data_IF_424414588106
#
_entry.id   IF_424414588106
#
_cell.length_a   1.000
_cell.length_b   1.000
_cell.length_c   1.000
_cell.angle_alpha   90.00
_cell.angle_beta   90.00
_cell.angle_gamma   90.00
#
_symmetry.space_group_name_H-M   'P 1'
#
loop_
_entity.id
_entity.type
_entity.pdbx_description
1 polymer ?
#
# COMPACT_ATOMS: atom_id res chain seq x y z
N UNK A 1 34.33 -29.40 -102.19
CA UNK A 1 33.63 -28.24 -102.14
C UNK A 1 33.76 -28.48 -100.31
N UNK A 2 34.43 -28.31 -99.75
CA UNK A 2 34.66 -27.85 -98.38
C UNK A 2 34.24 -26.86 -97.77
N UNK A 3 33.13 -26.43 -97.08
CA UNK A 3 32.35 -25.72 -96.63
C UNK A 3 33.20 -25.51 -95.21
N UNK A 4 33.60 -23.94 -95.28
CA UNK A 4 34.37 -23.89 -93.64
C UNK A 4 33.51 -23.54 -92.62
N UNK A 5 33.44 -24.13 -91.53
CA UNK A 5 32.26 -23.47 -90.16
C UNK A 5 33.14 -22.18 -89.61
N UNK A 6 32.97 -21.16 -89.01
CA UNK A 6 33.52 -19.67 -88.64
C UNK A 6 33.37 -20.54 -87.10
N UNK A 7 34.06 -19.91 -86.21
CA UNK A 7 34.75 -19.92 -84.55
C UNK A 7 33.74 -19.66 -83.90
N UNK A 8 33.46 -20.09 -82.66
CA UNK A 8 32.62 -19.63 -82.25
C UNK A 8 32.12 -18.93 -80.73
N UNK A 9 31.30 -18.33 -80.30
CA UNK A 9 31.01 -17.03 -79.55
C UNK A 9 31.16 -17.91 -77.97
N UNK A 10 32.35 -17.26 -77.83
CA UNK A 10 32.60 -17.88 -76.29
C UNK A 10 31.20 -16.87 -75.16
N UNK A 11 30.48 -17.79 -74.46
CA UNK A 11 29.79 -17.67 -73.92
C UNK A 11 30.61 -16.73 -72.08
N UNK A 12 30.56 -16.03 -72.00
CA UNK A 12 31.60 -15.29 -71.18
C UNK A 12 30.11 -15.66 -69.86
N UNK A 13 30.71 -16.52 -69.02
CA UNK A 13 29.89 -16.87 -67.55
C UNK A 13 29.83 -15.73 -66.64
N UNK A 14 29.24 -14.93 -66.72
CA UNK A 14 29.53 -13.77 -65.89
C UNK A 14 29.17 -14.81 -63.90
N UNK A 15 29.56 -14.78 -63.29
CA UNK A 15 29.46 -15.01 -62.17
C UNK A 15 28.58 -13.99 -61.19
N UNK A 16 26.83 -14.31 -61.17
CA UNK A 16 25.90 -13.81 -60.56
C UNK A 16 26.82 -13.54 -58.87
N UNK A 17 27.22 -12.87 -58.45
CA UNK A 17 27.82 -12.62 -57.17
C UNK A 17 26.37 -12.38 -56.44
N UNK A 18 26.02 -13.69 -55.86
CA UNK A 18 24.99 -13.42 -54.96
C UNK A 18 24.75 -12.46 -53.88
N UNK A 19 24.44 -11.16 -54.07
CA UNK A 19 24.11 -9.96 -52.87
C UNK A 19 23.78 -11.27 -51.83
N UNK A 20 24.42 -11.54 -50.45
CA UNK A 20 24.25 -11.71 -49.72
C UNK A 20 23.71 -10.52 -49.16
N UNK A 21 22.08 -10.72 -49.14
CA UNK A 21 21.00 -9.40 -48.56
C UNK A 21 21.44 -9.48 -46.63
N UNK A 22 22.04 -8.66 -45.93
CA UNK A 22 22.34 -8.49 -44.72
C UNK A 22 20.92 -8.92 -43.91
N UNK A 23 21.35 -10.03 -43.19
CA UNK A 23 20.06 -10.75 -42.10
C UNK A 23 19.79 -9.74 -40.99
N UNK A 24 19.00 -9.12 -40.72
CA UNK A 24 18.40 -8.47 -39.37
C UNK A 24 18.61 -9.39 -38.06
N UNK A 25 18.57 -10.58 -38.34
CA UNK A 25 18.84 -11.61 -36.81
C UNK A 25 19.62 -11.27 -35.68
N UNK A 26 20.52 -10.80 -35.45
CA UNK A 26 21.55 -10.04 -34.95
C UNK A 26 20.78 -8.81 -34.53
N UNK A 27 20.17 -7.89 -35.13
CA UNK A 27 19.57 -6.91 -34.33
C UNK A 27 18.35 -7.39 -33.45
N UNK A 28 17.95 -7.96 -34.10
CA UNK A 28 16.63 -8.46 -33.55
C UNK A 28 16.49 -9.10 -31.93
N UNK A 29 17.65 -9.91 -32.27
CA UNK A 29 18.51 -10.13 -30.66
C UNK A 29 19.01 -9.38 -29.83
N UNK A 30 19.17 -8.27 -29.85
CA UNK A 30 19.74 -7.47 -29.70
C UNK A 30 18.81 -6.67 -28.02
N UNK A 31 19.34 -7.25 -26.94
CA UNK A 31 18.75 -6.65 -25.76
C UNK A 31 18.06 -4.83 -26.09
N UNK A 32 19.40 -4.07 -26.56
CA UNK A 32 18.48 -2.64 -27.04
C UNK A 32 17.28 -2.64 -28.29
N UNK A 33 17.41 -3.64 -28.87
CA UNK A 33 15.69 -3.94 -29.41
C UNK A 33 14.41 -3.96 -28.75
N UNK A 34 15.05 -4.60 -27.59
CA UNK A 34 13.53 -4.85 -26.93
C UNK A 34 12.42 -3.65 -26.25
N UNK A 35 11.42 -3.87 -26.45
CA UNK A 35 10.46 -2.61 -26.20
C UNK A 35 10.53 -2.77 -24.57
N UNK A 36 11.42 -1.11 -24.22
CA UNK A 36 11.72 -0.61 -23.23
C UNK A 36 10.74 -1.27 -22.14
N UNK A 37 9.07 -0.79 -22.26
CA UNK A 37 8.15 -1.59 -21.12
C UNK A 37 7.69 -2.91 -21.23
N UNK A 38 8.52 -3.86 -21.64
CA UNK A 38 8.45 -4.87 -21.88
C UNK A 38 10.08 -6.17 -21.68
N UNK A 39 10.95 -5.04 -21.16
CA UNK A 39 12.39 -5.03 -21.13
C UNK A 39 12.56 -5.38 -19.24
N UNK A 40 12.49 -6.20 -18.38
CA UNK A 40 12.60 -6.00 -17.52
C UNK A 40 13.75 -6.03 -16.68
N UNK A 41 14.88 -6.13 -17.83
CA UNK A 41 16.24 -5.89 -17.33
C UNK A 41 16.35 -4.30 -17.17
N UNK A 42 15.90 -3.65 -18.17
CA UNK A 42 15.94 -1.98 -18.16
C UNK A 42 15.00 -1.84 -17.05
N UNK A 43 13.66 -1.97 -17.05
CA UNK A 43 12.94 -1.46 -15.96
C UNK A 43 13.19 -1.94 -14.68
N UNK A 44 13.63 -2.60 -14.30
CA UNK A 44 14.41 -3.37 -13.01
C UNK A 44 15.91 -3.11 -12.80
N UNK A 45 16.71 -1.90 -13.50
CA UNK A 45 17.96 -1.32 -13.41
C UNK A 45 18.39 0.03 -12.75
N UNK A 46 19.10 0.21 -12.34
CA UNK A 46 19.41 1.71 -11.39
C UNK A 46 18.76 2.87 -11.90
N UNK A 47 19.03 3.05 -13.21
CA UNK A 47 18.61 4.41 -13.78
C UNK A 47 17.44 4.89 -13.68
N UNK A 48 16.04 3.43 -13.98
CA UNK A 48 14.78 3.42 -13.46
C UNK A 48 14.20 2.94 -12.55
N UNK A 49 14.77 3.85 -11.95
CA UNK A 49 14.26 4.06 -10.10
C UNK A 49 13.33 4.59 -9.54
N UNK A 50 12.84 5.67 -10.54
CA UNK A 50 11.97 6.98 -10.55
C UNK A 50 10.79 6.13 -10.98
N UNK A 51 10.86 5.85 -12.19
CA UNK A 51 9.71 4.66 -13.20
C UNK A 51 9.18 3.79 -12.26
N UNK A 52 10.17 3.14 -11.59
CA UNK A 52 9.30 1.66 -10.18
C UNK A 52 9.03 2.77 -9.20
N UNK A 53 9.14 3.89 -8.85
CA UNK A 53 8.53 4.79 -7.88
C UNK A 53 7.19 5.12 -8.27
N UNK A 54 6.90 5.45 -9.83
CA UNK A 54 4.92 5.81 -10.34
C UNK A 54 4.74 4.60 -10.24
N UNK A 55 5.18 3.70 -10.89
CA UNK A 55 4.24 2.52 -11.37
C UNK A 55 4.16 1.91 -9.77
N UNK A 56 4.45 1.49 -8.11
CA UNK A 56 4.33 1.54 -7.36
C UNK A 56 2.97 2.05 -6.95
N UNK A 57 3.16 3.56 -6.85
CA UNK A 57 2.41 4.51 -6.56
C UNK A 57 0.74 3.95 -7.49
N UNK A 58 0.79 4.23 -9.14
CA UNK A 58 -0.24 3.68 -9.71
C UNK A 58 -0.89 2.36 -9.57
N UNK A 59 0.05 1.43 -9.51
CA UNK A 59 -0.98 0.10 -9.22
C UNK A 59 -1.78 0.04 -7.92
N UNK A 60 -1.51 0.52 -6.76
CA UNK A 60 -2.42 0.63 -5.64
C UNK A 60 -3.48 1.81 -6.07
N UNK A 61 -3.43 2.89 -6.25
CA UNK A 61 -3.84 4.02 -6.64
C UNK A 61 -5.00 3.15 -7.78
N UNK A 62 -4.47 2.47 -8.64
CA UNK A 62 -5.77 2.44 -9.76
C UNK A 62 -6.89 1.00 -9.08
N UNK A 63 -6.37 0.35 -7.88
CA UNK A 63 -6.96 -0.55 -7.52
C UNK A 63 -7.69 -0.12 -6.76
N UNK A 64 -7.37 0.69 -5.60
CA UNK A 64 -8.18 1.38 -4.71
C UNK A 64 -9.46 2.20 -5.12
N UNK A 65 -9.19 3.00 -6.07
CA UNK A 65 -10.38 3.82 -7.18
C UNK A 65 -10.84 2.45 -7.98
N UNK A 66 -10.76 1.21 -8.04
CA UNK A 66 -11.61 0.67 -8.98
C UNK A 66 -12.96 0.32 -8.22
N UNK A 67 -12.04 -0.15 -6.60
CA UNK A 67 -13.02 -0.47 -5.75
C UNK A 67 -13.89 0.69 -4.52
N UNK A 68 -13.65 2.06 -5.25
CA UNK A 68 -14.72 2.69 -4.73
C UNK A 68 -13.93 3.25 -3.09
N UNK A 69 -12.50 2.72 -2.76
CA UNK A 69 -11.69 3.28 -1.73
C UNK A 69 -11.74 4.34 -1.40
N UNK A 70 -12.54 5.62 -0.95
CA UNK A 70 -12.28 7.02 -0.52
C UNK A 70 -11.63 7.12 0.42
N UNK A 71 -11.26 6.82 1.97
CA UNK A 71 -11.11 6.84 2.68
C UNK A 71 -10.94 5.28 3.69
N UNK A 72 -9.53 5.37 4.69
CA UNK A 72 -9.13 4.13 5.83
C UNK A 72 -9.28 4.43 7.11
N UNK A 73 -9.41 3.64 7.97
CA UNK A 73 -8.77 3.32 9.29
C UNK A 73 -7.45 3.01 8.74
N UNK A 74 -6.66 2.99 9.56
CA UNK A 74 -5.23 2.62 9.49
C UNK A 74 -5.11 1.64 10.98
N UNK A 75 -4.61 0.78 11.10
CA UNK A 75 -4.03 0.02 11.86
C UNK A 75 -2.96 -0.30 12.07
N UNK A 76 -1.98 -0.09 13.16
CA UNK A 76 -0.54 -1.01 13.38
C UNK A 76 -0.21 -1.69 14.43
N UNK A 77 0.56 -2.14 14.94
CA UNK A 77 0.98 -2.66 15.58
C UNK A 77 1.69 -4.05 15.68
N UNK A 78 2.03 -4.82 16.62
CA UNK A 78 3.11 -6.03 16.68
C UNK A 78 2.89 -7.15 15.81
N UNK A 79 3.51 -7.47 14.36
CA UNK A 79 3.37 -8.81 14.11
C UNK A 79 3.36 -9.66 14.46
N UNK A 80 4.05 -9.98 16.07
CA UNK A 80 4.72 -11.13 17.13
C UNK A 80 3.30 -11.40 18.07
N UNK A 81 2.62 -10.59 18.05
CA UNK A 81 1.11 -11.02 18.59
C UNK A 81 0.10 -12.33 18.06
N UNK A 82 -0.02 -12.95 18.68
CA UNK A 82 -1.34 -14.16 18.18
C UNK A 82 -2.60 -14.16 18.70
N UNK A 83 -3.13 -15.44 18.03
CA UNK A 83 -4.15 -15.67 18.22
C UNK A 83 -4.79 -15.88 19.42
N UNK A 84 -5.80 -15.39 20.39
CA UNK A 84 -5.95 -15.49 21.32
C UNK A 84 -5.43 -14.88 22.60
N UNK A 85 -4.72 -14.06 22.12
CA UNK A 85 -3.89 -12.99 22.73
C UNK A 85 -4.72 -11.76 22.70
N UNK A 86 -4.83 -10.95 24.55
CA UNK A 86 -5.50 -9.75 24.52
C UNK A 86 -5.56 -8.52 23.70
N UNK A 87 -4.09 -7.86 22.96
CA UNK A 87 -4.42 -7.77 21.57
C UNK A 87 -4.84 -7.11 20.00
N UNK A 88 -4.55 -9.19 19.79
CA UNK A 88 -5.20 -9.64 19.28
C UNK A 88 -6.51 -9.74 18.65
N UNK A 89 -6.77 -10.07 20.12
CA UNK A 89 -8.54 -10.09 19.80
C UNK A 89 -9.51 -9.11 19.79
N UNK A 90 -8.52 -7.58 20.92
CA UNK A 90 -9.23 -6.39 20.63
C UNK A 90 -8.86 -5.91 19.01
N UNK A 91 -7.72 -5.78 18.65
CA UNK A 91 -7.60 -5.11 17.10
C UNK A 91 -8.74 -5.98 16.76
N UNK A 92 -8.95 -7.12 16.50
CA UNK A 92 -9.82 -7.99 15.56
C UNK A 92 -11.69 -7.76 15.95
N UNK A 93 -11.92 -7.20 17.47
CA UNK A 93 -12.88 -6.78 17.53
C UNK A 93 -13.39 -5.40 17.14
N UNK A 94 -12.01 -4.28 17.45
CA UNK A 94 -11.90 -2.66 16.84
C UNK A 94 -12.14 -2.70 15.68
N UNK A 95 -11.73 -3.57 14.32
CA UNK A 95 -11.87 -3.85 13.54
C UNK A 95 -13.32 -4.26 12.47
N UNK A 96 -13.67 -4.80 13.69
CA UNK A 96 -15.08 -5.60 13.15
C UNK A 96 -16.25 -4.33 13.24
N UNK A 97 -16.18 -3.59 14.72
CA UNK A 97 -16.72 -2.30 15.07
C UNK A 97 -16.72 -0.87 14.02
N UNK A 98 -15.70 -0.91 13.45
CA UNK A 98 -15.09 0.19 12.25
C UNK A 98 -15.93 0.07 11.37
N UNK A 99 -15.34 -1.16 11.24
CA UNK A 99 -16.03 -2.21 9.47
C UNK A 99 -17.79 -2.04 9.59
N UNK A 100 -18.39 -2.20 10.97
CA UNK A 100 -20.13 -2.19 11.00
C UNK A 100 -20.31 -0.98 10.70
N UNK A 101 -19.82 0.23 11.37
CA UNK A 101 -20.05 1.32 11.78
C UNK A 101 -19.55 2.44 11.07
N UNK A 102 -18.48 2.16 10.10
CA UNK A 102 -17.49 3.06 9.61
C UNK A 102 -17.93 3.58 8.69
N UNK A 103 -18.97 2.79 7.87
CA UNK A 103 -19.30 3.18 6.19
C UNK A 103 -18.01 2.22 5.14
N UNK A 104 -17.90 1.15 5.80
CA UNK A 104 -16.62 0.06 4.76
C UNK A 104 -17.70 -0.65 4.24
N UNK A 105 -18.89 -1.24 4.46
CA UNK A 105 -20.31 -2.13 3.87
C UNK A 105 -20.50 -1.28 3.18
N UNK A 106 -20.80 0.14 2.94
CA UNK A 106 -20.85 1.07 1.97
C UNK A 106 -21.19 0.69 0.94
N UNK A 107 -21.66 0.40 -0.49
CA UNK A 107 -21.24 0.31 -1.71
C UNK A 107 -22.10 0.78 -2.98
N UNK A 108 -21.76 2.37 -3.12
CA UNK A 108 -22.41 2.99 -4.23
C UNK A 108 -21.90 4.18 -4.32
N UNK A 109 -22.21 5.39 -5.14
CA UNK A 109 -21.87 6.35 -5.65
C UNK A 109 -20.63 7.12 -5.07
N UNK A 110 -21.12 6.97 -3.77
CA UNK A 110 -20.09 7.84 -2.51
C UNK A 110 -18.95 7.31 -2.14
N UNK A 111 -18.65 5.99 -2.87
CA UNK A 111 -17.96 4.79 -2.06
C UNK A 111 -17.45 4.04 -1.15
N UNK A 112 -16.78 3.71 -0.64
CA UNK A 112 -16.47 2.99 0.54
C UNK A 112 -15.65 3.77 1.65
N UNK A 113 -15.90 4.15 2.46
CA UNK A 113 -15.20 4.69 3.93
C UNK A 113 -14.68 4.25 4.80
N UNK A 114 -13.90 4.54 5.59
CA UNK A 114 -13.09 4.30 6.43
C UNK A 114 -13.33 2.62 6.62
N UNK A 115 -12.27 1.89 5.33
CA UNK A 115 -12.00 0.92 5.12
C UNK A 115 -10.86 0.28 6.17
N UNK A 116 -10.77 -0.59 6.71
CA UNK A 116 -9.86 -1.34 7.51
C UNK A 116 -8.41 -1.17 6.65
N UNK A 117 -7.35 -0.46 6.46
CA UNK A 117 -5.74 -0.92 6.03
C UNK A 117 -5.13 -1.01 6.90
N UNK A 118 -4.05 -1.75 6.39
CA UNK A 118 -3.00 -2.38 7.44
C UNK A 118 -1.56 -2.75 6.80
N UNK A 119 -0.33 -3.00 7.16
CA UNK A 119 0.91 -3.34 6.44
C UNK A 119 0.55 -4.79 5.92
N UNK A 120 -0.33 -5.79 6.13
CA UNK A 120 -0.93 -6.65 5.41
C UNK A 120 -0.08 -7.51 6.16
N UNK A 121 0.58 -7.89 7.32
CA UNK A 121 1.47 -9.23 7.66
C UNK A 121 0.20 -9.80 8.96
N UNK A 122 1.29 -10.38 9.54
CA UNK A 122 0.45 -11.08 10.36
C UNK A 122 0.43 -10.29 12.30
N UNK A 123 -0.01 -10.92 12.89
CA UNK A 123 -0.38 -10.24 14.32
C UNK A 123 -1.45 -9.51 13.99
N UNK A 124 -1.12 -7.85 15.01
CA UNK A 124 -2.37 -6.97 14.78
C UNK A 124 -2.93 -6.59 13.36
N UNK A 125 -1.82 -6.78 12.52
CA UNK A 125 -2.13 -6.42 11.25
C UNK A 125 -3.54 -7.41 10.44
N UNK A 126 -3.11 -8.94 10.76
CA UNK A 126 -4.05 -10.06 10.31
C UNK A 126 -5.53 -10.06 11.25
N UNK A 127 -5.28 -9.41 12.62
CA UNK A 127 -5.93 -9.66 13.98
C UNK A 127 -7.22 -8.59 13.18
N UNK A 128 -6.85 -7.30 12.67
CA UNK A 128 -7.76 -6.15 11.89
C UNK A 128 -8.17 -6.61 10.77
N UNK A 129 -7.53 -7.11 9.88
CA UNK A 129 -7.81 -7.50 8.50
C UNK A 129 -9.20 -8.68 8.65
N UNK A 130 -8.86 -9.64 9.40
CA UNK A 130 -10.15 -10.53 9.91
C UNK A 130 -11.02 -9.74 10.89
N UNK A 131 -10.89 -9.32 11.30
CA UNK A 131 -11.92 -8.38 11.92
C UNK A 131 -13.16 -7.70 10.99
N UNK A 132 -12.63 -6.86 10.31
CA UNK A 132 -13.25 -6.32 8.99
C UNK A 132 -14.01 -7.50 8.13
N UNK A 133 -12.78 -8.47 7.57
CA UNK A 133 -13.79 -9.90 6.66
C UNK A 133 -14.89 -10.09 7.77
N UNK A 134 -14.86 -10.43 8.64
CA UNK A 134 -15.68 -11.20 9.41
C UNK A 134 -17.10 -10.56 9.55
N UNK A 135 -16.96 -8.81 9.36
CA UNK A 135 -18.22 -7.89 9.32
C UNK A 135 -18.82 -7.23 7.84
N UNK A 136 -17.92 -8.51 7.15
CA UNK A 136 -18.20 -9.06 5.84
C UNK A 136 -17.77 -7.55 4.64
N UNK A 137 -16.99 -6.60 5.11
CA UNK A 137 -15.93 -5.58 4.78
C UNK A 137 -14.92 -5.83 4.04
N UNK A 138 -14.46 -4.84 2.93
CA UNK A 138 -13.28 -5.06 2.32
C UNK A 138 -12.60 -4.65 3.59
N UNK A 139 -10.91 -5.01 3.33
CA UNK A 139 -9.66 -4.84 3.64
C UNK A 139 -8.65 -4.70 3.45
N UNK A 140 -7.67 -3.67 3.34
CA UNK A 140 -6.40 -3.55 2.74
C UNK A 140 -5.59 -4.12 3.17
N UNK A 141 -4.32 -4.67 2.45
CA UNK A 141 -3.08 -5.24 3.12
C UNK A 141 -1.64 -4.48 1.94
N UNK A 142 -0.94 -3.72 2.97
CA UNK A 142 0.20 -2.52 2.20
C UNK A 142 1.31 -3.49 2.41
N UNK A 143 1.88 -4.56 1.93
CA UNK A 143 2.74 -5.02 2.23
C UNK A 143 4.39 -4.39 1.96
N UNK A 144 5.28 -4.89 2.30
CA UNK A 144 6.50 -4.70 1.94
C UNK A 144 7.55 -6.20 1.98
N UNK A 145 8.28 -6.07 0.64
CA UNK A 145 9.11 -6.93 0.51
C UNK A 145 10.64 -6.94 1.46
N UNK A 146 10.94 -7.95 2.36
CA UNK A 146 11.62 -7.67 3.52
C UNK A 146 12.53 -8.91 2.96
N UNK A 147 14.01 -9.15 3.43
CA UNK A 147 14.87 -10.35 2.92
C UNK A 147 14.47 -11.74 3.85
N UNK A 148 13.19 -11.69 4.88
CA UNK A 148 12.42 -12.89 5.10
C UNK A 148 10.96 -12.83 4.48
N UNK A 149 10.87 -13.68 3.58
CA UNK A 149 9.84 -13.41 2.51
C UNK A 149 8.38 -13.89 3.78
N UNK A 150 7.32 -12.64 3.84
CA UNK A 150 6.62 -12.61 5.21
C UNK A 150 5.66 -12.74 4.19
N UNK A 151 4.73 -13.97 4.12
CA UNK A 151 3.69 -13.61 3.13
C UNK A 151 2.50 -13.13 3.79
N UNK A 152 1.29 -12.80 2.91
CA UNK A 152 0.57 -11.80 3.13
C UNK A 152 -0.49 -12.59 4.38
N UNK A 153 -1.22 -11.92 5.13
CA UNK A 153 -2.23 -12.62 5.80
C UNK A 153 -3.52 -12.87 5.16
N UNK A 154 -4.14 -14.17 5.20
CA UNK A 154 -5.31 -14.29 4.51
C UNK A 154 -6.66 -13.66 4.57
N UNK A 155 -6.38 -12.90 5.41
CA UNK A 155 -7.80 -11.82 5.51
C UNK A 155 -7.91 -10.89 4.61
N UNK A 156 -7.00 -9.96 4.52
CA UNK A 156 -7.09 -8.94 2.83
C UNK A 156 -7.38 -9.47 2.17
N UNK A 157 -8.30 -8.46 1.39
CA UNK A 157 -8.83 -8.66 0.21
C UNK A 157 -7.94 -8.63 -0.45
N UNK A 158 -7.96 -9.89 -1.45
CA UNK A 158 -7.02 -10.44 -2.73
C UNK A 158 -6.58 -9.30 -3.59
N UNK A 159 -7.47 -8.85 -4.71
CA UNK A 159 -7.00 -7.52 -5.57
C UNK A 159 -7.00 -5.88 -4.67
N UNK A 160 -6.90 -6.24 -2.73
CA UNK A 160 -6.77 -5.18 -2.69
C UNK A 160 -5.02 -5.38 -1.51
N UNK A 161 -4.51 -6.57 -1.82
CA UNK A 161 -3.48 -6.85 -1.41
C UNK A 161 -2.46 -6.36 -2.45
N UNK A 162 -1.44 -5.54 -1.45
CA UNK A 162 -0.38 -4.63 -2.63
C UNK A 162 0.90 -5.52 -1.59
N UNK A 163 1.95 -5.21 -2.72
CA UNK A 163 2.89 -5.73 -2.31
C UNK A 163 4.01 -4.53 -2.62
N UNK A 164 5.01 -4.04 -2.14
CA UNK A 164 5.54 -2.85 -2.32
C UNK A 164 7.24 -3.13 -2.17
N UNK A 165 8.16 -2.22 -3.29
CA UNK A 165 10.03 -2.88 -2.95
C UNK A 165 10.15 -1.67 -2.45
N UNK A 166 9.17 0.08 -2.16
CA UNK A 166 9.81 0.71 -1.59
C UNK A 166 9.20 1.06 -0.01
N UNK A 167 9.81 1.49 0.80
CA UNK A 167 8.75 1.87 2.33
C UNK A 167 8.17 3.41 2.06
N UNK A 168 8.93 3.83 1.25
CA UNK A 168 8.31 5.42 0.92
C UNK A 168 6.64 5.42 0.24
N UNK A 169 6.83 4.73 -0.84
CA UNK A 169 5.80 4.53 -1.75
C UNK A 169 4.38 3.64 -0.74
N UNK A 170 4.80 2.66 0.11
CA UNK A 170 3.84 1.58 1.25
C UNK A 170 3.45 2.77 2.08
N UNK A 171 4.13 3.83 2.87
CA UNK A 171 3.68 4.71 3.80
C UNK A 171 2.72 6.06 3.25
N UNK A 172 3.34 6.17 1.66
CA UNK A 172 2.41 7.21 1.29
C UNK A 172 0.68 6.75 1.05
N UNK A 173 0.96 5.49 1.15
CA UNK A 173 -0.56 5.02 0.81
C UNK A 173 -0.91 5.01 1.95
N UNK A 174 -0.41 4.42 2.94
CA UNK A 174 -1.02 4.56 4.22
C UNK A 174 -1.55 5.98 5.17
N UNK A 175 -1.00 6.55 4.60
CA UNK A 175 -0.84 8.08 4.82
C UNK A 175 -2.03 8.89 4.00
N UNK A 176 -2.37 8.46 2.58
CA UNK A 176 -2.73 9.44 1.99
C UNK A 176 -4.28 9.57 2.36
N UNK A 177 -5.38 8.25 2.33
CA UNK A 177 -6.47 8.30 2.68
C UNK A 177 -6.97 7.74 3.76
N UNK A 178 -5.89 7.93 5.10
CA UNK A 178 -6.23 8.02 6.66
C UNK A 178 -6.77 9.05 7.12
N UNK A 179 -8.57 8.24 7.26
CA UNK A 179 -9.33 9.25 8.50
C UNK A 179 -8.73 8.91 9.64
N UNK A 180 -8.40 7.98 9.73
CA UNK A 180 -8.04 7.41 11.16
C UNK A 180 -6.95 6.53 11.24
N UNK A 181 -5.96 6.61 12.30
CA UNK A 181 -5.02 5.59 12.95
C UNK A 181 -5.01 5.46 14.58
N UNK A 182 -5.53 4.46 14.19
CA UNK A 182 -5.34 3.06 15.47
C UNK A 182 -4.40 2.45 15.88
N UNK A 183 -3.30 2.57 16.83
CA UNK A 183 -1.97 1.96 17.13
C UNK A 183 -1.77 0.66 18.51
N UNK A 184 -1.62 -0.46 18.22
CA UNK A 184 -1.72 -1.11 19.05
C UNK A 184 -0.66 -1.09 19.81
N UNK A 185 0.32 -2.29 20.62
CA UNK A 185 1.23 -2.52 20.97
C UNK A 185 2.09 -2.97 20.00
N UNK A 186 3.37 -2.46 20.35
CA UNK A 186 4.48 -3.10 18.91
C UNK A 186 5.78 -2.38 19.03
N UNK A 187 6.68 -2.67 17.86
CA UNK A 187 7.86 -2.30 17.93
C UNK A 187 8.41 -1.66 17.17
N UNK A 188 9.45 -1.29 16.40
CA UNK A 188 9.94 -0.25 16.06
C UNK A 188 9.74 -0.30 14.40
N UNK A 189 8.92 -0.92 13.91
CA UNK A 189 7.91 -1.10 12.60
C UNK A 189 7.04 -0.10 13.07
N UNK A 190 6.13 -0.27 14.29
CA UNK A 190 4.69 0.50 14.89
C UNK A 190 5.21 1.78 14.89
N UNK A 191 6.36 2.05 16.06
CA UNK A 191 6.90 3.28 16.69
C UNK A 191 7.32 4.17 15.32
N UNK A 192 7.49 3.50 14.21
CA UNK A 192 8.14 4.48 12.98
C UNK A 192 6.86 5.16 12.20
N UNK A 193 5.49 3.99 11.89
CA UNK A 193 4.57 4.64 11.67
C UNK A 193 3.58 5.82 12.39
N UNK A 194 4.10 5.79 13.51
CA UNK A 194 3.44 6.29 14.52
C UNK A 194 4.01 8.17 14.51
N UNK A 195 5.46 7.99 14.54
CA UNK A 195 5.82 9.20 14.84
C UNK A 195 5.84 9.83 13.54
N UNK A 196 6.08 9.26 12.29
CA UNK A 196 5.70 9.96 10.63
C UNK A 196 4.15 10.57 10.80
N UNK A 197 3.39 9.69 11.06
CA UNK A 197 2.18 10.33 11.28
C UNK A 197 1.81 11.63 12.34
N UNK A 198 2.49 11.20 13.24
CA UNK A 198 2.38 12.65 14.63
C UNK A 198 3.28 13.92 13.81
N UNK A 199 4.34 13.06 12.99
CA UNK A 199 5.26 14.52 12.68
C UNK A 199 4.31 15.40 11.16
N UNK A 200 3.50 14.38 10.76
CA UNK A 200 2.81 15.06 9.64
C UNK A 200 1.70 15.96 10.05
N UNK A 201 0.62 15.28 11.25
CA UNK A 201 -0.04 16.26 11.69
C UNK A 201 0.49 17.49 12.63
N UNK A 202 1.64 17.40 12.81
CA UNK A 202 2.33 18.41 13.86
C UNK A 202 2.50 19.54 12.97
N UNK A 203 3.12 18.97 11.84
CA UNK A 203 3.37 20.30 10.54
C UNK A 203 2.39 20.67 9.91
N UNK A 204 1.51 20.08 10.07
CA UNK A 204 -0.08 20.45 9.04
C UNK A 204 0.52 20.12 7.45
N UNK A 205 1.56 18.55 7.46
CA UNK A 205 1.28 18.26 5.91
C UNK A 205 0.53 17.15 5.48
N UNK A 206 -0.42 16.85 6.64
CA UNK A 206 -1.84 15.74 6.63
C UNK A 206 -3.06 16.68 7.12
N UNK A 207 -4.14 16.33 6.57
CA UNK A 207 -5.06 16.83 7.25
C UNK A 207 -5.11 16.66 9.27
N UNK A 208 -6.04 17.48 9.98
CA UNK A 208 -6.15 16.90 11.15
C UNK A 208 -6.86 15.14 11.77
N UNK A 209 -6.37 13.60 11.39
CA UNK A 209 -6.88 12.74 11.92
C UNK A 209 -6.73 12.63 13.01
N UNK A 210 -7.77 11.56 13.89
CA UNK A 210 -7.22 11.47 15.04
C UNK A 210 -6.24 9.96 15.01
N UNK A 211 -5.57 10.00 16.06
CA UNK A 211 -4.31 8.67 16.52
C UNK A 211 -4.72 8.02 17.68
N UNK A 212 -5.06 7.18 18.34
CA UNK A 212 -5.33 6.53 19.17
C UNK A 212 -4.37 5.66 19.33
N UNK A 213 -3.92 5.79 20.45
CA UNK A 213 -2.54 4.88 21.32
C UNK A 213 -3.87 3.58 22.24
N UNK A 214 -4.22 2.33 21.64
CA UNK A 214 -4.61 1.17 22.48
C UNK A 214 -3.53 0.88 23.36
N UNK A 215 -4.06 0.61 24.83
CA UNK A 215 -3.49 0.30 25.91
C UNK A 215 -2.87 1.19 26.51
N UNK A 216 -3.24 2.04 27.17
CA UNK A 216 -2.87 3.60 27.72
C UNK A 216 -1.55 2.93 28.82
N UNK A 217 -1.76 1.95 29.73
CA UNK A 217 -0.39 1.85 30.65
C UNK A 217 1.23 1.31 29.71
N UNK A 218 0.43 0.41 28.13
CA UNK A 218 1.65 0.10 27.71
C UNK A 218 2.79 1.47 26.74
N UNK A 219 1.60 2.25 26.35
CA UNK A 219 2.12 3.25 25.73
C UNK A 219 2.84 4.84 26.90
N UNK A 220 2.24 4.68 28.15
CA UNK A 220 2.71 5.75 28.46
C UNK A 220 4.08 5.25 29.75
N UNK A 221 4.47 3.28 30.11
CA UNK A 221 5.67 2.93 30.11
C UNK A 221 6.55 2.99 28.92
N UNK A 222 6.26 2.71 27.67
CA UNK A 222 7.60 3.20 26.75
C UNK A 222 8.02 4.61 26.06
N UNK A 223 6.92 5.39 26.52
CA UNK A 223 7.17 6.95 25.82
C UNK A 223 6.41 7.64 26.50
N UNK A 224 7.97 8.55 27.44
CA UNK A 224 7.74 9.61 28.06
C UNK A 224 7.58 10.65 27.35
N UNK A 225 6.59 10.93 26.34
CA UNK A 225 6.26 12.20 25.82
C UNK A 225 6.31 13.70 26.83
N UNK A 226 6.18 13.47 28.28
CA UNK A 226 5.71 14.91 28.87
C UNK A 226 7.24 15.25 29.27
N UNK A 227 8.19 14.30 29.02
CA UNK A 227 9.58 14.53 29.20
C UNK A 227 9.73 15.29 27.74
N UNK A 228 9.80 15.08 26.92
CA UNK A 228 9.99 15.93 25.31
C UNK A 228 9.41 17.31 25.71
N UNK A 229 7.99 17.44 26.40
CA UNK A 229 7.49 18.37 26.03
C UNK A 229 7.89 19.57 27.21
N UNK A 230 8.71 18.93 28.08
CA UNK A 230 9.55 19.53 29.25
C UNK A 230 11.08 20.34 28.89
N UNK A 231 11.54 19.36 28.39
CA UNK A 231 12.64 19.46 27.50
C UNK A 231 12.56 20.39 26.08
N UNK A 232 11.54 20.66 25.86
CA UNK A 232 11.27 22.00 24.71
C UNK A 232 11.14 21.06 23.50
N UNK A 233 11.11 20.08 23.29
CA UNK A 233 11.75 19.38 21.96
C UNK A 233 10.44 18.69 21.17
N UNK A 234 9.62 19.44 21.45
CA UNK A 234 7.29 19.17 21.12
C UNK A 234 7.34 20.53 22.33
N UNK A 235 5.76 20.95 21.18
CA UNK A 235 5.36 21.81 22.63
C UNK A 235 4.64 21.23 23.62
N UNK A 236 3.76 21.80 24.43
CA UNK A 236 3.43 21.19 24.93
C UNK A 236 1.82 20.79 24.63
N UNK A 237 0.92 21.66 23.64
CA UNK A 237 -0.03 21.61 22.58
C UNK A 237 0.03 20.25 22.14
N UNK A 238 1.14 19.97 21.71
CA UNK A 238 1.78 18.55 21.06
C UNK A 238 0.92 16.77 21.61
N UNK A 239 1.23 17.21 22.62
CA UNK A 239 0.92 16.08 23.46
C UNK A 239 -0.97 15.83 22.92
N UNK A 240 -2.18 16.90 22.55
CA UNK A 240 -3.14 16.67 22.42
C UNK A 240 -2.87 15.94 20.61
N UNK A 241 -1.98 16.02 19.86
CA UNK A 241 -2.30 15.43 18.69
C UNK A 241 -2.76 13.30 18.85
N UNK A 242 -2.52 12.78 19.97
CA UNK A 242 -2.99 11.57 20.06
C UNK A 242 -3.88 11.41 21.21
N UNK A 243 -4.73 10.64 21.49
CA UNK A 243 -5.64 9.77 23.00
C UNK A 243 -4.77 8.72 22.86
N UNK A 244 -5.48 8.25 23.85
CA UNK A 244 -5.20 7.00 24.82
C UNK A 244 -7.15 6.31 24.26
N UNK A 245 -6.89 4.68 24.64
CA UNK A 245 -8.05 4.11 25.04
C UNK A 245 -7.66 2.77 25.26
N UNK A 246 -8.69 1.69 26.17
CA UNK A 246 -8.27 0.80 26.47
C UNK A 246 -9.47 -0.51 26.43
N UNK A 247 -10.57 -0.18 25.86
CA UNK A 247 -11.03 -0.91 25.12
C UNK A 247 -11.43 -0.95 23.64
N UNK A 248 -11.99 -1.63 22.92
CA UNK A 248 -12.08 -1.68 21.02
C UNK A 248 -13.06 -0.46 21.11
N UNK A 249 -14.22 -0.30 21.86
CA UNK A 249 -15.35 0.44 21.59
C UNK A 249 -14.98 1.75 21.74
N UNK A 250 -14.04 1.92 23.03
CA UNK A 250 -13.60 3.29 22.91
C UNK A 250 -12.16 3.76 22.22
N UNK A 251 -12.05 2.77 21.30
CA UNK A 251 -10.87 3.17 20.29
C UNK A 251 -11.89 3.73 19.12
N UNK A 252 -12.27 3.09 19.02
CA UNK A 252 -13.74 3.26 17.73
C UNK A 252 -14.29 5.01 18.06
N UNK A 253 -14.79 4.87 19.35
CA UNK A 253 -15.67 6.36 19.89
C UNK A 253 -14.21 7.64 19.77
N UNK A 254 -12.84 6.94 20.56
CA UNK A 254 -11.89 8.15 20.00
C UNK A 254 -12.14 8.46 18.77
N UNK A 255 -11.85 7.97 18.07
CA UNK A 255 -11.95 7.89 16.28
C UNK A 255 -12.92 8.52 16.00
N UNK A 256 -14.24 8.00 16.72
CA UNK A 256 -15.14 8.99 15.52
C UNK A 256 -15.31 10.26 16.36
N UNK A 257 -15.11 10.90 17.74
CA UNK A 257 -14.85 12.08 18.21
C UNK A 257 -13.71 13.03 17.87
N UNK A 258 -12.92 12.47 17.37
CA UNK A 258 -11.76 13.26 17.04
C UNK A 258 -11.88 13.15 15.83
N UNK A 259 -12.33 13.04 14.65
CA UNK A 259 -12.50 13.34 13.67
C UNK A 259 -13.42 14.30 13.10
N UNK A 260 -14.39 14.25 14.50
CA UNK A 260 -15.56 14.84 14.07
C UNK A 260 -16.84 14.75 12.93
N UNK A 261 -16.63 16.27 12.58
CA UNK A 261 -17.40 16.62 11.15
C UNK A 261 -16.35 15.95 9.66
N UNK A 262 -15.26 15.44 10.10
CA UNK A 262 -14.51 14.48 8.90
C UNK A 262 -14.98 13.35 9.10
N UNK A 263 -15.81 12.42 10.50
CA UNK A 263 -16.68 11.17 10.12
C UNK A 263 -17.76 11.35 9.08
N UNK A 264 -17.86 12.25 8.06
CA UNK A 264 -19.42 11.94 7.39
C UNK A 264 -18.78 10.45 6.69
N UNK A 265 -20.67 9.65 7.42
CA UNK A 265 -20.95 8.33 6.83
C UNK A 265 -21.42 8.96 5.53
N UNK A 266 -21.34 8.44 4.38
CA UNK A 266 -22.35 8.50 2.68
C UNK A 266 -23.93 8.61 3.25
N UNK A 267 -24.73 9.90 3.15
CA UNK A 267 -25.95 9.50 3.37
C UNK A 267 -26.81 8.31 3.00
N UNK A 268 -26.96 7.54 3.98
CA UNK A 268 -28.33 5.87 3.15
C UNK A 268 -29.26 6.85 2.47
N UNK A 269 -28.75 6.32 1.14
CA UNK A 269 -29.88 6.67 0.24
C UNK A 269 -30.86 5.88 -0.18
N UNK A 270 -30.89 4.66 0.69
CA UNK A 270 -31.95 2.95 0.25
C UNK A 270 -32.70 3.17 1.91
N UNK A 271 -33.31 4.34 2.31
CA UNK A 271 -34.68 3.58 3.22
C UNK A 271 -35.89 4.76 2.40
N UNK A 272 -36.13 4.40 1.00
CA UNK A 272 -37.63 5.11 0.98
C UNK A 272 -37.69 4.46 -0.44
N UNK A 273 -38.47 3.46 0.39
CA UNK A 273 -39.26 2.48 -0.39
C UNK A 273 -40.27 1.53 -0.21
#
# INVERSE_FOLDING_TARGET
MQATVPPGCGYAGGIMETKIMPDSQAQKNSPSYRLAALDPDFILGDSTRGVRFMLEYQKAEDHLRARGIVSTVVVFGSARVREGDRWYEAARQFARIASERGGALIDGESGRHHVIATGGGPGIMEAANRGATEAGALSIGFNITLPHEQEPNPWSTPDLTFRFHYFAMRKMHLAMRAAALVVFPGGFGTLDELFEIMTLKQTGKMPAVPIVLYDSAFWRDLLNLDAMATAKFIRPEDLSLFCYADTPEEAYQRVVDGAGQNWTLPANDSMQT
#
